data_IF_293326259848
#
_entry.id   IF_293326259848
#
_cell.length_a   1.000
_cell.length_b   1.000
_cell.length_c   1.000
_cell.angle_alpha   90.00
_cell.angle_beta   90.00
_cell.angle_gamma   90.00
#
_symmetry.space_group_name_H-M   'P 1'
#
loop_
_entity.id
_entity.type
_entity.pdbx_description
1 polymer ?
#
# COMPACT_ATOMS: atom_id res chain seq x y z
N UNK A 1 38.75 -22.53 -40.11
CA UNK A 1 37.88 -22.04 -39.64
C UNK A 1 38.10 -20.54 -38.50
N UNK A 2 38.95 -19.68 -39.03
CA UNK A 2 39.55 -18.29 -38.83
C UNK A 2 38.51 -17.54 -38.23
N UNK A 3 39.46 -16.09 -37.68
CA UNK A 3 38.78 -14.94 -37.43
C UNK A 3 38.16 -14.30 -36.45
N UNK A 4 39.23 -13.54 -35.59
CA UNK A 4 38.45 -12.25 -34.65
C UNK A 4 37.81 -11.07 -35.61
N UNK A 5 37.50 -10.44 -34.83
CA UNK A 5 37.50 -8.85 -35.00
C UNK A 5 35.76 -8.69 -35.34
N UNK A 6 35.57 -7.56 -35.07
CA UNK A 6 35.77 -6.47 -35.02
C UNK A 6 34.27 -4.93 -33.71
N UNK A 7 34.97 -4.37 -33.08
CA UNK A 7 34.38 -2.54 -33.09
C UNK A 7 32.98 -2.08 -33.78
N UNK A 8 32.51 -1.23 -33.02
CA UNK A 8 32.51 -0.17 -32.07
C UNK A 8 31.22 0.76 -32.33
N UNK A 9 31.39 1.63 -31.32
CA UNK A 9 30.89 2.74 -31.07
C UNK A 9 29.58 3.74 -32.18
N UNK A 10 28.74 4.33 -31.15
CA UNK A 10 28.58 5.69 -31.78
C UNK A 10 27.67 6.72 -30.75
N UNK A 11 27.62 7.41 -29.65
CA UNK A 11 27.47 9.08 -29.58
C UNK A 11 26.40 9.93 -30.56
N UNK A 12 25.51 10.08 -29.88
CA UNK A 12 24.84 11.99 -29.58
C UNK A 12 24.42 12.38 -30.48
N UNK A 13 23.88 13.48 -30.07
CA UNK A 13 23.24 14.39 -31.01
C UNK A 13 21.41 15.06 -30.30
N UNK A 14 21.53 15.67 -29.83
CA UNK A 14 19.56 16.33 -29.89
C UNK A 14 19.54 17.45 -29.22
N UNK A 15 20.28 18.15 -29.35
CA UNK A 15 19.82 19.99 -28.63
C UNK A 15 19.31 20.45 -29.51
N UNK A 16 17.78 21.09 -28.82
CA UNK A 16 17.44 22.73 -29.70
C UNK A 16 16.58 23.06 -28.65
N UNK A 17 16.85 24.31 -28.13
CA UNK A 17 16.56 25.72 -28.05
C UNK A 17 15.30 26.17 -27.85
N UNK A 18 14.64 27.02 -26.51
CA UNK A 18 15.17 28.89 -26.61
C UNK A 18 14.09 29.44 -27.13
N UNK A 19 13.47 30.28 -26.14
CA UNK A 19 13.12 31.55 -26.54
C UNK A 19 12.62 32.01 -25.00
N UNK A 20 13.17 32.96 -24.44
CA UNK A 20 13.41 34.47 -23.74
C UNK A 20 12.01 34.98 -23.79
N UNK A 21 12.53 36.08 -22.83
CA UNK A 21 11.23 37.43 -22.53
C UNK A 21 11.56 38.05 -21.17
N UNK A 22 12.60 39.16 -21.84
CA UNK A 22 12.91 39.77 -20.56
C UNK A 22 11.84 41.03 -20.27
N UNK A 23 12.53 41.88 -18.87
CA UNK A 23 12.74 43.26 -18.39
C UNK A 23 11.92 43.44 -17.67
N UNK A 24 12.52 43.68 -16.26
CA UNK A 24 13.44 45.42 -15.89
C UNK A 24 12.35 45.97 -15.37
N UNK A 25 12.90 46.33 -13.95
CA UNK A 25 12.96 47.47 -13.19
C UNK A 25 11.71 48.20 -12.84
N UNK A 26 11.77 48.42 -11.35
CA UNK A 26 11.09 49.90 -10.29
C UNK A 26 11.68 49.34 -9.19
N UNK A 27 13.10 50.04 -8.20
CA UNK A 27 12.95 50.12 -7.51
C UNK A 27 12.21 51.63 -6.96
N UNK A 28 11.77 51.72 -5.91
CA UNK A 28 11.31 53.12 -5.02
C UNK A 28 12.02 52.73 -3.76
N UNK A 29 12.34 53.70 -2.69
CA UNK A 29 12.78 53.84 -1.40
C UNK A 29 11.49 54.52 -0.88
N UNK A 30 11.81 54.75 0.87
CA UNK A 30 11.04 55.30 1.82
C UNK A 30 10.11 55.17 2.58
N UNK A 31 9.59 55.07 3.60
CA UNK A 31 10.65 55.01 4.59
C UNK A 31 9.36 55.00 6.05
N UNK A 32 10.08 55.00 6.90
CA UNK A 32 9.69 55.56 8.51
C UNK A 32 8.59 54.60 9.59
N UNK A 33 8.81 54.03 10.89
CA UNK A 33 8.15 53.62 11.76
C UNK A 33 6.87 54.20 12.31
N UNK A 34 6.06 52.64 12.40
CA UNK A 34 4.81 52.70 13.24
C UNK A 34 5.23 51.55 14.31
N UNK A 35 6.13 51.83 15.55
CA UNK A 35 5.73 51.13 16.55
C UNK A 35 4.40 51.42 16.79
N UNK A 36 3.63 50.32 17.35
CA UNK A 36 2.21 50.28 18.34
C UNK A 36 1.80 48.74 18.05
N UNK A 37 1.51 48.44 19.57
CA UNK A 37 0.37 47.39 20.29
C UNK A 37 0.03 46.11 19.97
N UNK A 38 0.63 45.38 20.66
CA UNK A 38 -0.23 44.34 21.74
C UNK A 38 -1.40 43.65 21.04
N UNK A 39 -0.83 41.89 20.82
CA UNK A 39 -2.35 40.67 21.14
C UNK A 39 -2.79 40.70 20.04
N UNK A 40 -2.23 39.77 19.19
CA UNK A 40 -3.04 38.60 18.35
C UNK A 40 -2.83 37.44 18.42
N UNK A 41 -3.56 36.28 19.09
CA UNK A 41 -3.54 35.12 18.94
C UNK A 41 -3.21 34.06 18.08
N UNK A 42 -2.73 32.87 17.87
CA UNK A 42 -1.91 31.99 17.04
C UNK A 42 -2.96 31.51 15.88
N UNK A 43 -3.03 32.90 14.52
CA UNK A 43 -3.79 32.56 13.65
C UNK A 43 -3.00 30.96 13.15
N UNK A 44 -3.70 30.12 13.54
CA UNK A 44 -3.81 28.63 12.31
C UNK A 44 -3.44 29.10 11.24
N UNK A 45 -1.85 28.90 10.46
CA UNK A 45 -1.66 28.74 9.37
C UNK A 45 -2.83 28.31 8.83
N UNK A 46 -3.31 28.40 7.81
CA UNK A 46 -4.61 26.95 7.34
C UNK A 46 -3.39 26.69 5.89
N UNK A 47 -2.95 25.11 6.29
CA UNK A 47 -2.17 24.72 5.40
C UNK A 47 -2.63 24.89 4.06
N UNK A 48 -1.75 25.10 2.63
CA UNK A 48 -2.15 24.96 1.78
C UNK A 48 -2.60 23.19 1.02
N UNK A 49 -4.08 23.23 0.42
CA UNK A 49 -4.14 21.95 -0.39
C UNK A 49 -2.94 21.39 -1.11
N UNK A 50 -2.18 21.61 -1.05
CA UNK A 50 -0.86 21.29 -1.82
C UNK A 50 -0.21 20.44 -0.68
N UNK A 51 0.10 21.77 0.61
CA UNK A 51 0.78 20.88 1.16
C UNK A 51 0.12 19.48 2.14
N UNK A 52 -1.45 19.66 2.26
CA UNK A 52 -2.28 18.17 2.73
C UNK A 52 -1.97 17.07 1.88
N UNK A 53 -2.06 17.39 0.23
CA UNK A 53 -2.38 16.53 -0.54
C UNK A 53 -0.62 15.35 -0.28
N UNK A 54 0.58 16.25 -0.04
CA UNK A 54 1.81 15.88 0.27
C UNK A 54 1.87 14.77 1.24
N UNK A 55 1.07 15.70 2.37
CA UNK A 55 1.24 14.43 3.48
C UNK A 55 0.61 13.48 3.57
N UNK A 56 -0.17 13.50 3.01
CA UNK A 56 -1.07 11.89 2.68
C UNK A 56 0.08 11.40 1.89
N UNK A 57 1.19 11.42 1.01
CA UNK A 57 1.86 10.49 0.37
C UNK A 57 3.12 10.15 1.40
N UNK A 58 3.46 11.14 2.69
CA UNK A 58 4.51 10.48 3.38
C UNK A 58 4.12 8.98 4.05
N UNK A 59 4.14 8.28 3.32
CA UNK A 59 4.49 6.99 3.19
C UNK A 59 5.47 6.15 4.52
N UNK A 60 5.24 7.44 5.90
CA UNK A 60 6.39 7.44 7.29
C UNK A 60 5.74 6.37 8.30
N UNK A 61 4.38 6.17 8.49
CA UNK A 61 3.35 5.99 9.66
C UNK A 61 2.98 4.56 9.14
N UNK A 62 3.13 4.24 7.64
CA UNK A 62 3.01 2.34 7.84
C UNK A 62 3.17 1.32 8.93
N UNK A 63 4.95 1.72 8.82
CA UNK A 63 5.73 0.45 9.44
C UNK A 63 5.71 0.62 11.10
N UNK A 64 5.21 1.73 11.63
CA UNK A 64 5.13 2.43 13.03
C UNK A 64 3.86 1.73 13.34
N UNK A 65 3.15 1.86 12.75
CA UNK A 65 1.38 1.08 13.60
C UNK A 65 1.67 -0.34 12.88
N UNK A 66 1.91 -1.19 12.17
CA UNK A 66 2.25 -2.85 12.47
C UNK A 66 2.63 -2.80 13.48
N UNK A 67 4.36 -2.08 13.79
CA UNK A 67 4.96 -2.49 14.77
C UNK A 67 4.90 -2.31 16.10
N UNK A 68 3.93 -1.44 16.11
CA UNK A 68 2.97 -1.24 17.76
C UNK A 68 1.94 -2.39 17.91
N UNK A 69 1.06 -2.85 16.79
CA UNK A 69 0.47 -3.49 17.18
C UNK A 69 0.69 -5.33 17.38
N UNK A 70 1.55 -5.66 16.47
CA UNK A 70 2.40 -6.76 16.41
C UNK A 70 2.54 -7.73 18.01
N UNK A 71 2.21 -6.72 18.97
CA UNK A 71 2.86 -7.31 20.11
C UNK A 71 1.19 -7.24 21.38
N UNK A 72 0.19 -7.52 20.55
CA UNK A 72 -1.05 -7.49 21.02
C UNK A 72 -1.53 -8.53 21.10
N UNK A 73 -2.14 -9.19 22.21
CA UNK A 73 -2.71 -10.93 21.82
C UNK A 73 -3.55 -10.83 20.72
N UNK A 74 -4.70 -10.04 20.49
CA UNK A 74 -6.02 -9.41 19.77
C UNK A 74 -5.37 -9.71 18.01
N UNK A 75 -4.55 -8.81 18.37
CA UNK A 75 -3.43 -8.91 16.59
C UNK A 75 -3.13 -9.98 16.53
N UNK A 76 -2.18 -11.15 17.17
CA UNK A 76 -1.60 -11.88 16.98
C UNK A 76 -2.97 -13.27 16.96
N UNK A 77 -3.52 -13.15 17.54
CA UNK A 77 -5.19 -14.04 17.54
C UNK A 77 -5.86 -13.90 16.49
N UNK A 78 -6.11 -12.94 15.46
CA UNK A 78 -6.85 -12.50 14.40
C UNK A 78 -5.97 -12.82 13.27
N UNK A 79 -4.34 -12.78 13.28
CA UNK A 79 -2.88 -13.22 12.62
C UNK A 79 -3.28 -14.54 12.11
N UNK A 80 -3.41 -15.70 13.22
CA UNK A 80 -3.68 -17.01 13.09
C UNK A 80 -4.77 -16.85 12.34
N UNK A 81 -6.29 -16.78 13.05
CA UNK A 81 -7.38 -17.59 12.91
C UNK A 81 -7.71 -16.63 10.73
N UNK A 82 -7.37 -15.17 10.74
CA UNK A 82 -6.74 -15.12 9.60
C UNK A 82 -6.49 -15.65 8.56
N UNK A 83 -4.99 -16.32 8.79
CA UNK A 83 -4.08 -16.78 8.01
C UNK A 83 -5.14 -18.43 7.36
N UNK A 84 -5.61 -18.98 8.95
CA UNK A 84 -6.16 -20.44 8.54
C UNK A 84 -7.45 -20.53 7.80
N UNK A 85 -8.54 -19.16 7.83
CA UNK A 85 -9.16 -19.23 6.99
C UNK A 85 -8.94 -18.77 5.42
N UNK A 86 -8.31 -17.83 5.33
CA UNK A 86 -7.64 -17.52 3.78
C UNK A 86 -6.91 -18.64 3.47
N UNK A 87 -6.22 -19.53 4.02
CA UNK A 87 -5.57 -20.81 3.38
C UNK A 87 -6.80 -21.95 2.85
N UNK A 88 -7.58 -21.73 3.96
CA UNK A 88 -8.72 -22.99 3.70
C UNK A 88 -9.56 -22.17 2.47
N UNK A 89 -9.98 -20.87 2.49
CA UNK A 89 -10.47 -20.62 1.33
C UNK A 89 -10.10 -20.57 -0.11
N UNK A 90 -8.74 -20.32 -0.33
CA UNK A 90 -7.81 -20.33 -1.31
C UNK A 90 -7.93 -21.74 -1.51
N UNK A 91 -7.82 -22.46 -0.63
CA UNK A 91 -7.35 -24.72 -1.37
C UNK A 91 -8.37 -24.81 -1.82
N UNK A 92 -10.20 -24.44 -1.29
CA UNK A 92 -11.29 -24.70 -1.77
C UNK A 92 -11.32 -24.39 -2.47
N UNK A 93 -10.89 -23.18 -3.76
CA UNK A 93 -11.20 -22.40 -4.69
C UNK A 93 -10.61 -22.85 -5.31
N UNK A 94 -9.21 -23.38 -5.37
CA UNK A 94 -8.29 -23.90 -6.40
C UNK A 94 -8.72 -25.61 -6.68
N UNK A 95 -9.13 -26.39 -5.66
CA UNK A 95 -9.38 -27.45 -5.77
C UNK A 95 -10.64 -27.54 -6.80
N UNK A 96 -11.39 -26.64 -6.94
CA UNK A 96 -12.65 -26.46 -7.89
C UNK A 96 -12.20 -25.59 -9.54
N UNK A 97 -11.57 -25.12 -9.45
CA UNK A 97 -10.72 -24.48 -10.39
C UNK A 97 -9.60 -24.75 -11.04
N UNK A 98 -8.45 -25.15 -10.66
CA UNK A 98 -7.62 -25.84 -11.16
C UNK A 98 -7.17 -27.12 -9.44
N UNK A 99 -7.78 -28.09 -10.09
CA UNK A 99 -7.10 -29.28 -8.95
C UNK A 99 -5.96 -29.59 -9.07
N UNK A 100 -5.27 -29.60 -10.24
CA UNK A 100 -4.10 -30.09 -10.28
C UNK A 100 -2.77 -29.57 -9.57
N UNK A 101 -2.90 -27.93 -9.60
CA UNK A 101 -2.17 -27.32 -8.50
C UNK A 101 -2.26 -27.49 -6.86
N UNK A 102 -2.98 -28.16 -6.83
CA UNK A 102 -3.48 -28.73 -5.16
C UNK A 102 -2.08 -29.94 -4.98
N UNK A 103 -1.53 -30.57 -6.25
CA UNK A 103 -1.01 -31.99 -5.98
C UNK A 103 0.85 -31.72 -6.32
N UNK A 104 1.29 -30.57 -6.39
CA UNK A 104 2.38 -30.26 -6.26
C UNK A 104 3.26 -30.65 -5.18
N UNK A 105 4.78 -30.91 -5.28
CA UNK A 105 5.25 -31.99 -3.89
C UNK A 105 6.05 -30.32 -3.71
N UNK A 106 6.21 -30.49 -2.30
CA UNK A 106 6.81 -29.32 -1.56
C UNK A 106 8.46 -28.30 -1.64
N UNK A 107 8.92 -28.76 -2.56
CA UNK A 107 9.81 -27.96 -2.87
C UNK A 107 10.06 -26.73 -3.65
N UNK A 108 8.68 -26.29 -4.06
CA UNK A 108 8.60 -24.84 -4.53
C UNK A 108 6.69 -24.52 -3.80
N UNK A 109 6.70 -23.58 -2.98
CA UNK A 109 5.65 -23.15 -2.55
C UNK A 109 4.44 -22.70 -3.80
N UNK A 110 3.59 -23.61 -3.93
CA UNK A 110 2.35 -23.28 -4.90
C UNK A 110 2.05 -22.41 -5.05
N UNK A 111 1.57 -21.88 -6.52
CA UNK A 111 1.04 -20.71 -6.49
C UNK A 111 0.38 -19.88 -5.85
N UNK A 112 -0.92 -20.54 -5.22
CA UNK A 112 -2.34 -20.67 -4.51
C UNK A 112 -1.80 -20.19 -3.12
N UNK A 113 -0.88 -20.77 -2.68
CA UNK A 113 -0.33 -20.38 -1.13
C UNK A 113 0.66 -19.25 -1.19
N UNK A 114 1.43 -18.58 -2.21
CA UNK A 114 1.77 -17.50 -2.19
C UNK A 114 0.90 -16.36 -2.30
N UNK A 115 -0.82 -16.52 -3.48
CA UNK A 115 -1.58 -16.06 -3.35
C UNK A 115 -2.46 -16.00 -1.83
N UNK A 116 -2.45 -17.06 -0.87
CA UNK A 116 -3.62 -16.84 0.39
C UNK A 116 -2.41 -15.73 0.75
N UNK A 117 -0.73 -16.09 1.33
CA UNK A 117 -0.30 -15.36 1.85
C UNK A 117 -0.65 -13.67 1.33
N UNK A 118 -0.47 -13.24 -0.03
CA UNK A 118 -0.98 -11.65 -0.32
C UNK A 118 -2.25 -11.51 0.23
N UNK A 119 -3.02 -12.19 0.35
CA UNK A 119 -4.40 -11.74 0.56
C UNK A 119 -4.54 -11.74 1.72
N UNK A 120 -4.14 -12.82 2.83
CA UNK A 120 -3.99 -12.59 3.88
C UNK A 120 -3.02 -11.34 4.41
N UNK A 121 -1.70 -10.92 3.76
CA UNK A 121 -1.58 -9.38 4.30
C UNK A 121 -2.09 -8.44 3.87
N UNK A 122 -2.93 -8.28 2.76
CA UNK A 122 -4.03 -7.91 2.87
C UNK A 122 -4.98 -7.04 3.59
N UNK A 123 -5.20 -8.06 3.95
CA UNK A 123 -6.77 -8.31 4.91
C UNK A 123 -6.21 -7.84 6.29
N UNK A 124 -4.70 -8.41 6.62
CA UNK A 124 -4.23 -7.36 7.86
C UNK A 124 -4.01 -6.06 7.75
N UNK A 125 -3.77 -5.04 6.50
CA UNK A 125 -3.40 -4.08 6.58
C UNK A 125 -4.65 -3.42 6.58
N UNK A 126 -5.89 -4.10 5.96
CA UNK A 126 -7.12 -3.14 5.85
C UNK A 126 -7.97 -3.33 7.04
N UNK A 127 -7.68 -4.23 7.87
CA UNK A 127 -7.81 -4.62 9.51
C UNK A 127 -7.80 -3.48 10.57
N UNK A 128 -5.99 -3.06 10.32
CA UNK A 128 -5.33 -2.08 10.98
C UNK A 128 -5.81 -0.47 10.87
N UNK A 129 -6.64 -0.68 9.18
CA UNK A 129 -6.83 0.30 9.32
C UNK A 129 -8.77 0.82 9.65
N UNK A 130 -9.22 -0.41 10.12
CA UNK A 130 -10.50 0.04 11.04
C UNK A 130 -10.07 0.40 12.14
N UNK A 131 -11.73 1.66 12.47
CA UNK A 131 -11.55 1.04 14.06
C UNK A 131 -11.47 0.99 15.00
N UNK A 132 -11.04 1.11 16.16
CA UNK A 132 -10.17 0.22 17.22
C UNK A 132 -12.05 -0.42 17.86
N UNK A 133 -13.17 -0.02 17.87
CA UNK A 133 -14.45 -0.52 18.01
C UNK A 133 -14.64 -1.85 17.43
N UNK A 134 -14.42 -1.60 16.23
CA UNK A 134 -14.86 -2.87 14.77
C UNK A 134 -14.16 -3.79 14.91
N UNK A 135 -12.15 -3.26 14.92
CA UNK A 135 -11.24 -3.73 14.66
C UNK A 135 -11.50 -5.11 15.36
N UNK A 136 -10.53 -6.18 14.41
CA UNK A 136 -10.22 -7.61 14.73
C UNK A 136 -11.47 -8.60 14.89
N UNK A 137 -12.53 -8.26 15.80
CA UNK A 137 -13.80 -8.43 15.72
C UNK A 137 -13.60 -9.76 15.89
N UNK A 138 -13.15 -10.26 17.18
CA UNK A 138 -13.04 -11.84 17.87
C UNK A 138 -13.93 -12.24 18.87
N UNK A 139 -14.12 -13.37 18.28
CA UNK A 139 -14.91 -14.02 19.86
C UNK A 139 -13.81 -15.06 20.90
N UNK A 140 -14.45 -15.79 21.68
CA UNK A 140 -13.62 -16.67 22.45
C UNK A 140 -12.80 -17.81 21.45
N UNK A 141 -13.67 -17.98 19.79
CA UNK A 141 -13.57 -19.28 19.26
C UNK A 141 -12.55 -18.89 18.04
N UNK A 142 -12.48 -17.91 17.73
CA UNK A 142 -12.29 -17.60 16.47
C UNK A 142 -12.99 -16.01 15.85
N UNK A 143 -12.46 -15.73 14.82
CA UNK A 143 -13.11 -14.78 13.84
C UNK A 143 -15.03 -14.78 14.10
N UNK A 144 -15.51 -13.23 14.42
CA UNK A 144 -16.72 -13.25 14.30
C UNK A 144 -17.47 -13.18 12.82
N UNK A 145 -18.64 -13.88 13.11
CA UNK A 145 -19.51 -13.47 11.51
C UNK A 145 -19.62 -12.58 10.52
N UNK A 146 -19.46 -11.07 11.37
CA UNK A 146 -18.71 -9.98 10.40
C UNK A 146 -17.38 -9.94 9.90
N UNK A 147 -16.69 -10.58 10.49
CA UNK A 147 -15.19 -10.77 10.05
C UNK A 147 -15.05 -10.99 9.07
N UNK A 148 -15.60 -12.60 9.46
CA UNK A 148 -15.98 -13.74 8.37
C UNK A 148 -16.15 -13.49 7.06
N UNK A 149 -17.80 -12.63 7.20
CA UNK A 149 -18.04 -12.32 6.11
C UNK A 149 -17.33 -11.34 5.36
N UNK A 150 -16.44 -10.39 5.62
CA UNK A 150 -15.43 -9.16 4.83
C UNK A 150 -14.28 -9.98 4.31
N UNK A 151 -13.86 -11.10 5.02
CA UNK A 151 -12.37 -11.98 4.61
C UNK A 151 -13.43 -12.93 3.26
N UNK A 152 -14.32 -13.58 3.30
CA UNK A 152 -15.07 -14.29 2.46
C UNK A 152 -15.06 -13.48 1.03
N UNK A 153 -15.85 -12.42 0.97
CA UNK A 153 -16.09 -11.67 0.26
C UNK A 153 -14.82 -11.08 -0.30
N UNK A 154 -13.41 -10.83 0.19
CA UNK A 154 -12.40 -10.42 -0.21
C UNK A 154 -11.42 -11.48 -1.06
N UNK A 155 -11.75 -13.00 0.00
CA UNK A 155 -10.66 -13.95 -1.13
C UNK A 155 -11.78 -14.25 -2.27
N UNK A 156 -12.99 -14.54 -2.11
CA UNK A 156 -14.05 -14.89 -3.42
C UNK A 156 -13.57 -13.76 -4.44
N UNK A 157 -14.02 -12.33 -4.50
CA UNK A 157 -13.34 -11.55 -5.08
C UNK A 157 -11.94 -11.68 -6.02
N UNK A 158 -10.98 -11.54 -4.99
CA UNK A 158 -9.61 -12.10 -5.47
C UNK A 158 -9.54 -13.15 -6.51
N UNK A 159 -9.53 -14.23 -5.45
CA UNK A 159 -9.47 -15.57 -6.16
C UNK A 159 -10.23 -15.66 -7.37
N UNK A 160 -11.76 -15.34 -8.07
CA UNK A 160 -12.25 -15.49 -8.88
C UNK A 160 -11.39 -14.60 -10.32
N UNK A 161 -10.71 -13.41 -9.90
CA UNK A 161 -10.25 -12.32 -10.94
C UNK A 161 -8.56 -13.64 -11.05
N UNK A 162 -7.93 -14.27 -10.23
CA UNK A 162 -6.56 -14.84 -10.57
C UNK A 162 -6.86 -15.99 -10.95
N UNK A 163 -7.78 -16.78 -10.54
CA UNK A 163 -8.00 -17.91 -10.63
C UNK A 163 -9.62 -18.66 -10.71
N UNK A 164 -9.86 -17.79 -12.06
CA UNK A 164 -11.34 -18.28 -12.53
C UNK A 164 -11.96 -19.68 -12.38
N UNK A 165 -13.28 -19.62 -12.05
CA UNK A 165 -13.56 -21.13 -12.16
C UNK A 165 -13.77 -21.82 -13.42
N UNK A 166 -14.17 -22.91 -14.31
CA UNK A 166 -14.46 -23.43 -15.38
C UNK A 166 -15.95 -23.27 -15.25
N UNK A 167 -16.36 -22.64 -16.71
CA UNK A 167 -17.85 -22.18 -16.82
C UNK A 167 -19.07 -23.40 -16.74
#
# INVERSE_FOLDING_TARGET
DDDDEQESNSRDDGDSRRGMGESVAKKRSLSADTSGTSDASPVKKMRSVREYRSQKRSGNDRSSLLKSYHHTQEYRNFEKFLKDEVYRLTQLHIRRSNPEMCDHDEDEAPEWRRVAKAISQTLMEKELRLDSTVRFNLSSDGLKDSAMKRIKGYCTNYLNRKFPLPR
#
